data_IF_982173989432
#
_entry.id   IF_982173989432
#
_cell.length_a   1.000
_cell.length_b   1.000
_cell.length_c   1.000
_cell.angle_alpha   90.00
_cell.angle_beta   90.00
_cell.angle_gamma   90.00
#
_symmetry.space_group_name_H-M   'P 1'
#
loop_
_entity.id
_entity.type
_entity.pdbx_description
1 polymer ?
#
# COMPACT_ATOMS: atom_id res chain seq x y z
N UNK A 1 34.05 21.60 -14.89
CA UNK A 1 34.41 20.29 -15.91
C UNK A 1 33.24 20.65 -16.67
N UNK A 2 32.93 21.28 -18.03
CA UNK A 2 32.33 21.22 -19.00
C UNK A 2 31.72 19.85 -19.48
N UNK A 3 30.35 19.56 -19.26
CA UNK A 3 29.79 18.21 -19.50
C UNK A 3 29.28 18.74 -20.96
N UNK A 4 29.47 17.99 -22.23
CA UNK A 4 29.35 17.85 -23.30
C UNK A 4 28.02 17.86 -23.39
N UNK A 5 27.09 18.78 -24.02
CA UNK A 5 26.13 18.99 -24.25
C UNK A 5 24.87 17.53 -24.38
N UNK A 6 25.21 16.62 -25.42
CA UNK A 6 25.05 15.36 -25.11
C UNK A 6 25.26 14.33 -23.71
N UNK A 7 26.39 14.45 -22.76
CA UNK A 7 26.29 13.97 -21.54
C UNK A 7 25.22 14.75 -20.44
N UNK A 8 25.29 15.93 -20.53
CA UNK A 8 24.61 16.72 -19.80
C UNK A 8 23.11 16.05 -19.63
N UNK A 9 22.25 16.31 -20.96
CA UNK A 9 21.20 15.50 -21.71
C UNK A 9 20.65 13.87 -20.85
N UNK A 10 21.93 13.21 -21.09
CA UNK A 10 21.75 11.92 -20.48
C UNK A 10 21.90 11.85 -19.20
N UNK A 11 21.99 12.63 -18.34
CA UNK A 11 23.04 12.55 -17.05
C UNK A 11 21.09 13.18 -16.32
N UNK A 12 20.35 14.35 -16.91
CA UNK A 12 19.53 14.74 -16.28
C UNK A 12 18.17 13.52 -17.22
N UNK A 13 18.47 12.94 -18.02
CA UNK A 13 17.52 11.71 -18.43
C UNK A 13 17.26 10.53 -16.98
N UNK A 14 18.84 10.03 -16.61
CA UNK A 14 18.77 9.36 -15.72
C UNK A 14 18.25 10.09 -14.74
N UNK A 15 18.50 11.34 -14.19
CA UNK A 15 17.90 12.33 -13.52
C UNK A 15 16.65 11.62 -12.71
N UNK A 16 15.88 11.96 -14.43
CA UNK A 16 14.37 12.05 -14.22
C UNK A 16 13.81 10.69 -13.93
N UNK A 17 14.77 9.70 -14.91
CA UNK A 17 13.89 8.20 -14.88
C UNK A 17 13.65 7.77 -13.44
N UNK A 18 14.72 8.03 -12.82
CA UNK A 18 15.05 7.68 -11.25
C UNK A 18 14.42 8.29 -10.31
N UNK A 19 14.73 9.52 -10.49
CA UNK A 19 13.29 10.39 -9.10
C UNK A 19 11.61 9.69 -10.07
N UNK A 20 11.53 9.59 -10.95
CA UNK A 20 10.11 9.29 -11.63
C UNK A 20 10.33 7.53 -10.83
N UNK A 21 10.67 6.77 -11.02
CA UNK A 21 10.47 5.30 -10.63
C UNK A 21 10.99 5.39 -8.91
N UNK A 22 11.66 6.39 -8.39
CA UNK A 22 11.61 6.55 -6.73
C UNK A 22 10.24 7.25 -6.20
N UNK A 23 9.44 7.81 -7.00
CA UNK A 23 8.16 8.85 -6.88
C UNK A 23 6.95 8.01 -6.98
N UNK A 24 7.37 6.80 -7.92
CA UNK A 24 5.96 5.95 -8.06
C UNK A 24 6.71 4.96 -6.77
N UNK A 25 7.18 4.39 -6.48
CA UNK A 25 7.18 3.26 -5.21
C UNK A 25 6.44 3.62 -3.66
N UNK A 26 6.21 5.13 -3.52
CA UNK A 26 5.92 5.62 -2.36
C UNK A 26 4.17 6.12 -2.95
N UNK A 27 4.09 6.45 -3.97
CA UNK A 27 2.74 6.65 -4.80
C UNK A 27 1.34 5.31 -4.40
N UNK A 28 2.68 3.96 -4.56
CA UNK A 28 1.97 2.57 -4.61
C UNK A 28 2.27 1.66 -2.83
N UNK A 29 3.06 2.60 -2.38
CA UNK A 29 2.77 2.06 -1.03
C UNK A 29 1.11 1.98 -0.46
N UNK A 30 1.11 0.35 -0.33
CA UNK A 30 -0.03 0.42 0.51
C UNK A 30 -0.17 -0.46 1.75
N UNK A 31 -0.50 -0.04 2.60
CA UNK A 31 -0.58 0.18 4.40
C UNK A 31 -1.65 -0.53 4.78
N UNK A 32 -1.40 -2.19 5.24
CA UNK A 32 -2.55 -2.49 5.75
C UNK A 32 -2.87 -2.94 7.11
N UNK A 33 -3.71 -2.00 7.09
CA UNK A 33 -4.41 -1.76 8.60
C UNK A 33 -5.37 -1.96 9.42
N UNK A 34 -5.70 -2.46 10.86
CA UNK A 34 -6.37 -3.29 11.55
C UNK A 34 -6.42 -2.39 12.38
N UNK A 35 -7.67 -2.03 12.89
CA UNK A 35 -8.50 -0.81 14.15
C UNK A 35 -9.46 -1.72 14.77
N UNK A 36 -9.33 -1.23 15.81
CA UNK A 36 -9.96 -1.99 17.06
C UNK A 36 -10.99 -1.11 17.60
N UNK A 37 -11.78 -1.37 17.75
CA UNK A 37 -13.03 -0.94 18.52
C UNK A 37 -13.76 -1.41 19.28
N UNK A 38 -14.27 -0.70 20.69
CA UNK A 38 -15.64 -1.68 21.19
C UNK A 38 -16.34 -2.15 20.58
N UNK A 39 -16.81 -3.26 20.42
CA UNK A 39 -17.93 -4.32 19.46
C UNK A 39 -19.56 -3.14 19.96
N UNK A 40 -19.90 -3.05 19.21
CA UNK A 40 -21.88 -2.79 19.41
C UNK A 40 -22.04 -3.55 19.43
N UNK A 41 -22.26 -4.48 18.74
CA UNK A 41 -22.75 -5.74 17.93
C UNK A 41 -22.84 -6.60 19.14
N UNK A 42 -23.47 -8.11 19.01
CA UNK A 42 -23.59 -9.18 19.47
C UNK A 42 -23.27 -10.62 18.70
N UNK A 43 -22.42 -11.21 19.91
CA UNK A 43 -20.99 -12.10 18.81
C UNK A 43 -22.25 -13.27 18.41
N UNK A 44 -22.24 -13.69 17.23
CA UNK A 44 -22.75 -15.21 16.59
C UNK A 44 -21.62 -15.65 15.99
N UNK A 45 -21.38 -16.50 16.58
CA UNK A 45 -20.44 -17.53 15.62
C UNK A 45 -20.75 -18.59 14.69
N UNK A 46 -22.04 -18.13 13.95
CA UNK A 46 -22.50 -18.89 12.78
C UNK A 46 -22.94 -17.54 11.93
N UNK A 47 -22.59 -16.27 12.16
CA UNK A 47 -22.42 -15.03 11.22
C UNK A 47 -20.63 -14.97 10.56
N UNK A 48 -20.92 -14.89 9.18
CA UNK A 48 -19.57 -14.42 8.39
C UNK A 48 -18.97 -13.26 9.35
N UNK A 49 -17.88 -12.95 9.51
CA UNK A 49 -17.02 -12.27 10.40
C UNK A 49 -16.86 -12.09 11.64
N UNK A 50 -17.74 -13.11 12.46
CA UNK A 50 -17.78 -13.42 13.90
C UNK A 50 -16.56 -14.59 13.98
N UNK A 51 -15.45 -14.26 14.53
CA UNK A 51 -14.34 -15.41 14.96
C UNK A 51 -14.55 -15.75 16.49
N UNK A 52 -14.02 -16.74 16.75
CA UNK A 52 -13.31 -17.01 17.77
C UNK A 52 -11.92 -16.94 18.21
N UNK A 53 -11.33 -16.06 18.80
CA UNK A 53 -10.17 -15.80 19.20
C UNK A 53 -8.86 -16.88 18.95
N UNK A 54 -9.03 -18.23 19.95
CA UNK A 54 -9.13 -19.88 19.84
C UNK A 54 -9.00 -20.23 18.92
N UNK A 55 -10.00 -20.21 17.50
CA UNK A 55 -9.77 -20.79 16.20
C UNK A 55 -8.57 -20.02 15.18
N UNK A 56 -8.34 -18.79 15.66
CA UNK A 56 -7.42 -18.26 14.66
C UNK A 56 -5.95 -18.84 14.85
N UNK A 57 -5.22 -18.04 13.60
CA UNK A 57 -3.94 -18.34 13.39
C UNK A 57 -2.95 -17.93 14.66
N UNK A 58 -2.31 -18.55 14.55
CA UNK A 58 -1.28 -17.69 15.44
C UNK A 58 -1.05 -16.31 14.76
N UNK A 59 -0.66 -15.66 13.86
CA UNK A 59 -0.71 -14.07 13.35
C UNK A 59 -2.31 -13.50 13.30
N UNK A 60 -2.83 -14.56 13.76
CA UNK A 60 -4.71 -13.70 13.48
C UNK A 60 -4.37 -13.31 15.07
N UNK A 61 -3.97 -14.52 15.84
CA UNK A 61 -3.89 -14.25 17.15
C UNK A 61 -3.07 -12.46 17.61
N UNK A 62 -1.99 -12.94 17.21
CA UNK A 62 -1.26 -11.56 17.33
C UNK A 62 -1.85 -10.31 16.98
N UNK A 63 -2.59 -10.26 15.64
CA UNK A 63 -2.68 -8.79 15.22
C UNK A 63 -4.02 -8.50 16.12
N UNK A 64 -4.98 -9.29 16.90
CA UNK A 64 -5.81 -9.33 17.87
C UNK A 64 -5.42 -8.84 18.81
N UNK A 65 -4.26 -9.17 19.70
CA UNK A 65 -3.29 -8.76 20.73
C UNK A 65 -3.09 -7.48 20.45
N UNK A 66 -2.40 -6.93 19.41
CA UNK A 66 -1.88 -6.20 18.97
C UNK A 66 -2.54 -4.85 19.22
N UNK A 67 -3.95 -4.93 18.22
CA UNK A 67 -5.01 -4.24 17.58
C UNK A 67 -5.95 -3.77 19.25
N UNK A 68 -5.80 -4.70 20.20
CA UNK A 68 -6.45 -4.16 21.45
C UNK A 68 -5.76 -3.91 22.29
N UNK A 69 -4.29 -3.97 22.09
CA UNK A 69 -3.86 -3.50 22.89
C UNK A 69 -3.21 -1.85 22.41
N UNK A 70 -3.38 -1.47 21.21
CA UNK A 70 -2.91 -0.40 20.72
C UNK A 70 -4.12 0.39 19.91
N UNK A 71 -5.09 -0.60 20.04
CA UNK A 71 -6.06 0.28 19.29
C UNK A 71 -5.69 0.25 17.82
N UNK A 72 -4.64 0.32 17.50
CA UNK A 72 -4.45 0.39 15.81
C UNK A 72 -3.08 -0.89 15.44
N UNK A 73 -3.10 -1.33 14.44
CA UNK A 73 -1.91 -2.54 14.06
C UNK A 73 -1.86 -2.18 12.75
N UNK A 74 -0.72 -1.92 11.79
CA UNK A 74 -0.26 -1.90 11.00
C UNK A 74 0.50 -2.52 10.21
N UNK A 75 0.18 -3.41 9.47
CA UNK A 75 1.67 -4.61 8.51
C UNK A 75 1.56 -3.97 6.84
N UNK A 76 3.17 -4.08 6.85
CA UNK A 76 3.36 -3.72 5.44
C UNK A 76 3.14 -4.64 4.71
N UNK A 77 2.99 -5.47 4.84
CA UNK A 77 2.16 -6.64 3.33
C UNK A 77 1.04 -7.37 3.56
N UNK A 78 0.45 -7.76 2.50
CA UNK A 78 -1.03 -8.73 2.73
C UNK A 78 -0.51 -10.23 2.58
N UNK A 79 0.75 -10.33 3.05
CA UNK A 79 1.11 -11.54 2.74
C UNK A 79 1.77 -11.76 4.94
N UNK A 80 1.87 -10.44 5.20
CA UNK A 80 2.03 -11.10 6.62
C UNK A 80 0.78 -10.49 7.47
N UNK A 81 -0.10 -10.27 6.81
CA UNK A 81 -1.75 -10.28 7.54
C UNK A 81 -2.04 -12.18 7.49
N UNK A 82 -2.92 -12.21 8.79
CA UNK A 82 -3.40 -13.48 9.09
C UNK A 82 -4.58 -14.21 7.63
N UNK A 83 -4.94 -14.98 7.17
CA UNK A 83 -5.34 -15.62 5.94
C UNK A 83 -6.57 -15.24 6.59
N UNK A 84 -6.74 -15.64 8.38
CA UNK A 84 -8.28 -15.68 8.84
C UNK A 84 -9.05 -14.09 8.47
N UNK A 85 -8.13 -12.75 8.61
CA UNK A 85 -8.67 -11.39 8.04
C UNK A 85 -8.35 -11.42 6.20
N UNK A 86 -9.75 -10.91 5.64
CA UNK A 86 -9.53 -10.46 4.28
C UNK A 86 -9.99 -9.00 3.77
N UNK A 87 -9.49 -8.71 3.36
CA UNK A 87 -9.67 -7.10 2.33
C UNK A 87 -10.44 -7.24 1.55
N UNK A 88 -11.31 -8.02 1.69
CA UNK A 88 -12.59 -8.20 0.35
C UNK A 88 -14.19 -7.38 1.12
N UNK A 89 -14.78 -6.64 0.75
CA UNK A 89 -15.24 -5.98 0.58
C UNK A 89 -16.60 -6.94 0.97
N UNK A 90 -16.51 -6.94 3.22
CA UNK A 90 -17.43 -7.46 3.64
C UNK A 90 -18.48 -6.29 4.57
N UNK A 91 -18.70 -5.49 4.46
CA UNK A 91 -19.57 -4.34 4.61
C UNK A 91 -19.34 -3.36 4.20
N UNK A 92 -19.95 -1.72 3.94
CA UNK A 92 -19.65 -0.31 4.13
C UNK A 92 -18.75 -0.01 3.33
N UNK A 93 -17.97 -0.66 2.26
CA UNK A 93 -16.75 -0.20 1.50
C UNK A 93 -16.02 -1.27 0.42
N UNK A 94 -15.30 -0.94 -0.70
CA UNK A 94 -14.68 -1.74 -1.12
C UNK A 94 -12.72 -1.59 -0.19
N UNK A 95 -12.51 -2.65 -0.01
CA UNK A 95 -11.50 -3.04 0.22
C UNK A 95 -11.16 -3.27 1.93
N UNK A 96 -12.69 -3.15 2.49
CA UNK A 96 -12.68 -3.08 3.76
C UNK A 96 -13.41 -4.16 3.99
N UNK A 97 -12.92 -4.82 5.32
CA UNK A 97 -13.28 -5.58 6.38
C UNK A 97 -14.11 -5.63 7.52
N UNK A 98 -14.54 -6.37 8.16
CA UNK A 98 -15.20 -6.50 9.50
C UNK A 98 -15.70 -7.44 10.48
N UNK A 99 -15.07 -7.80 11.44
CA UNK A 99 -14.77 -9.00 11.96
C UNK A 99 -14.81 -8.42 13.65
N UNK A 100 -16.33 -9.63 13.99
CA UNK A 100 -15.87 -9.44 15.77
C UNK A 100 -15.24 -10.79 16.20
N UNK A 101 -14.57 -10.56 16.97
CA UNK A 101 -13.41 -11.10 17.60
C UNK A 101 -13.92 -11.40 18.89
N UNK A 102 -14.46 -12.12 19.72
CA UNK A 102 -14.53 -13.09 21.42
C UNK A 102 -12.90 -13.47 21.72
N UNK A 103 -12.74 -12.66 22.63
CA UNK A 103 -11.32 -12.64 23.38
C UNK A 103 -11.88 -12.92 24.97
N UNK A 104 -11.72 -13.66 25.89
CA UNK A 104 -11.98 -13.81 26.95
C UNK A 104 -13.20 -13.56 27.42
N UNK A 105 -14.04 -13.76 26.98
CA UNK A 105 -15.74 -13.46 27.15
C UNK A 105 -15.93 -11.92 26.64
N UNK A 106 -15.37 -11.42 26.03
CA UNK A 106 -15.45 -9.65 25.77
C UNK A 106 -15.51 -10.09 24.27
N UNK A 107 -16.02 -9.20 23.40
CA UNK A 107 -16.50 -8.59 21.84
C UNK A 107 -15.48 -7.78 21.51
N UNK A 108 -14.87 -7.73 20.80
CA UNK A 108 -14.01 -6.58 19.95
C UNK A 108 -14.21 -6.97 18.89
N UNK A 109 -14.51 -5.43 18.31
CA UNK A 109 -14.74 -4.86 16.72
C UNK A 109 -13.42 -4.76 16.26
N UNK A 110 -12.70 -5.40 15.21
CA UNK A 110 -11.94 -5.47 13.94
C UNK A 110 -12.10 -4.67 12.65
N UNK A 111 -11.88 -3.69 12.56
CA UNK A 111 -12.03 -3.47 10.98
C UNK A 111 -10.68 -3.40 10.15
N UNK A 112 -10.67 -4.01 9.21
CA UNK A 112 -9.36 -4.25 7.94
C UNK A 112 -9.54 -3.28 7.09
N UNK A 113 -8.72 -2.82 6.74
CA UNK A 113 -9.04 -1.93 5.23
C UNK A 113 -7.54 -1.30 4.67
N UNK A 114 -7.21 -1.37 3.15
CA UNK A 114 -6.58 -0.96 2.94
C UNK A 114 -5.99 1.07 2.68
N UNK A 115 -4.91 0.68 3.22
CA UNK A 115 -4.85 2.34 3.31
C UNK A 115 -3.74 2.44 2.32
N UNK A 116 -4.58 2.85 0.92
CA UNK A 116 -3.73 2.92 -0.28
C UNK A 116 -3.93 4.38 -0.87
N UNK A 117 -2.79 5.30 -0.98
CA UNK A 117 -3.39 6.56 -2.15
C UNK A 117 -4.60 6.84 -2.63
N UNK A 118 -5.46 5.83 -3.05
CA UNK A 118 -6.49 6.30 -3.61
C UNK A 118 -6.61 6.83 -5.18
N UNK A 119 -7.70 7.30 -5.26
CA UNK A 119 -7.46 8.11 -6.61
C UNK A 119 -6.67 9.27 -7.02
N UNK A 120 -5.66 9.51 -6.37
CA UNK A 120 -4.81 10.58 -6.33
C UNK A 120 -3.61 9.86 -6.93
N UNK A 121 -3.03 8.84 -6.65
CA UNK A 121 -1.91 7.90 -7.10
C UNK A 121 -2.30 7.41 -8.65
N UNK A 122 -3.33 7.32 -9.36
CA UNK A 122 -3.22 7.25 -10.61
C UNK A 122 -3.46 8.07 -11.23
N UNK A 123 -3.69 9.52 -11.18
CA UNK A 123 -4.02 10.82 -11.17
C UNK A 123 -2.76 11.29 -11.41
N UNK A 124 -1.99 11.12 -10.13
CA UNK A 124 -0.38 11.80 -10.27
C UNK A 124 0.68 10.90 -10.95
N UNK A 125 0.47 9.73 -11.32
CA UNK A 125 1.02 8.58 -12.02
C UNK A 125 0.66 9.48 -13.27
N UNK A 126 -0.41 9.58 -14.12
CA UNK A 126 -0.68 10.21 -15.59
C UNK A 126 -0.58 11.10 -15.88
N UNK A 127 -0.62 12.25 -14.64
CA UNK A 127 -0.34 13.70 -14.99
C UNK A 127 1.23 14.12 -14.83
N UNK A 128 1.33 13.73 -14.05
CA UNK A 128 3.27 14.15 -13.46
C UNK A 128 4.38 12.83 -13.81
N UNK A 129 3.98 11.56 -13.35
CA UNK A 129 4.87 10.94 -13.44
C UNK A 129 4.91 10.25 -15.01
N UNK A 130 4.04 9.90 -15.50
CA UNK A 130 4.02 9.59 -17.09
C UNK A 130 5.09 10.38 -17.73
N UNK A 131 4.45 12.04 -18.02
CA UNK A 131 5.05 12.62 -18.70
C UNK A 131 6.33 13.04 -18.18
N UNK A 132 6.98 13.01 -17.03
CA UNK A 132 8.31 12.96 -16.53
C UNK A 132 9.25 11.98 -17.38
N UNK A 133 8.36 10.62 -17.05
CA UNK A 133 9.34 9.39 -17.49
C UNK A 133 9.33 9.42 -19.17
N UNK A 134 8.54 10.15 -19.77
CA UNK A 134 8.30 10.21 -21.30
C UNK A 134 9.85 11.04 -21.78
N UNK A 135 9.61 12.54 -20.84
CA UNK A 135 10.69 13.44 -20.82
C UNK A 135 11.94 13.32 -20.94
N UNK A 136 12.20 12.03 -19.64
CA UNK A 136 13.72 11.40 -19.29
C UNK A 136 14.54 11.15 -20.07
N UNK A 137 13.36 10.07 -20.90
CA UNK A 137 13.35 8.92 -22.02
C UNK A 137 13.70 9.52 -23.21
N UNK A 138 13.05 10.42 -23.49
CA UNK A 138 13.49 11.54 -24.83
C UNK A 138 15.02 11.96 -24.76
N UNK A 139 14.97 13.05 -23.39
CA UNK A 139 16.80 13.40 -22.74
C UNK A 139 17.72 12.22 -22.96
N UNK A 140 17.21 10.53 -22.68
CA UNK A 140 18.12 9.83 -22.96
C UNK A 140 18.32 9.53 -24.40
N UNK A 141 17.30 9.41 -25.18
CA UNK A 141 17.83 8.89 -26.57
C UNK A 141 18.07 10.10 -27.43
N UNK A 142 17.95 11.25 -27.10
CA UNK A 142 18.78 12.29 -27.72
C UNK A 142 19.91 12.76 -27.30
N UNK A 143 20.19 12.73 -25.99
CA UNK A 143 21.31 12.59 -25.59
C UNK A 143 22.45 11.52 -25.98
N UNK A 144 22.37 10.35 -26.27
CA UNK A 144 22.59 9.03 -26.52
C UNK A 144 23.10 9.68 -28.20
N UNK A 145 22.13 9.43 -29.19
CA UNK A 145 21.74 9.98 -30.16
C UNK A 145 23.28 11.16 -30.67
N UNK A 146 23.33 11.94 -29.82
CA UNK A 146 24.18 13.11 -29.69
C UNK A 146 25.62 12.39 -29.50
N UNK A 147 25.70 12.00 -28.62
CA UNK A 147 27.02 11.33 -28.22
C UNK A 147 27.88 10.86 -29.25
N UNK A 148 26.76 9.54 -30.09
CA UNK A 148 27.36 9.27 -30.96
C UNK A 148 27.45 10.04 -32.71
N UNK A 149 26.90 10.74 -32.76
CA UNK A 149 27.83 11.46 -33.89
C UNK A 149 28.39 13.25 -33.85
N UNK A 150 28.22 13.35 -32.34
CA UNK A 150 29.47 14.47 -32.23
C UNK A 150 30.87 13.92 -31.71
N UNK A 151 30.80 12.61 -31.78
CA UNK A 151 31.99 12.00 -31.73
C UNK A 151 32.71 11.36 -33.34
#
# INVERSE_FOLDING_TARGET
>A
MDLGRGRLMVFVGVVLIVAVAAGGFVLWDTDFVHRGEPASDEFNASQKGHLRYANLSERGRTIVDRTVERGEYVVESEGETAPDFRYTTDHSGPGIGWYLVQRDGRVHEITTYRDSPGFVAPVLTMVVLFPLAMLGSALLAFGAWRQRNDD
#
